data_IF_755292003921
#
_entry.id   IF_755292003921
#
_cell.length_a   1.000
_cell.length_b   1.000
_cell.length_c   1.000
_cell.angle_alpha   90.00
_cell.angle_beta   90.00
_cell.angle_gamma   90.00
#
_symmetry.space_group_name_H-M   'P 1'
#
loop_
_entity.id
_entity.type
_entity.pdbx_description
1 polymer ?
#
# COMPACT_ATOMS: atom_id res chain seq x y z
N UNK A 1 7.05 9.24 -2.52
CA UNK A 1 7.89 8.53 -1.76
C UNK A 1 7.80 7.27 -2.29
N UNK A 2 6.32 6.55 -2.07
CA UNK A 2 6.02 5.44 -2.79
C UNK A 2 4.85 5.74 -4.13
N UNK A 3 5.03 7.17 -4.58
CA UNK A 3 4.00 7.21 -5.25
C UNK A 3 3.45 6.10 -6.89
N UNK A 4 4.97 6.41 -7.56
CA UNK A 4 5.24 5.49 -8.79
C UNK A 4 4.61 3.39 -8.66
N UNK A 5 4.92 3.16 -7.16
CA UNK A 5 4.60 2.22 -6.73
C UNK A 5 2.99 1.58 -6.60
N UNK A 6 2.71 2.59 -5.61
CA UNK A 6 1.23 2.48 -5.48
C UNK A 6 0.20 2.85 -6.56
N UNK A 7 0.71 3.99 -7.86
CA UNK A 7 -0.53 4.20 -8.89
C UNK A 7 -0.10 2.69 -9.79
N UNK A 8 1.21 2.37 -10.05
CA UNK A 8 1.42 0.49 -10.33
C UNK A 8 0.49 -0.67 -9.96
N UNK A 9 0.09 -0.20 -8.85
CA UNK A 9 -0.80 -1.46 -7.99
C UNK A 9 -1.51 -0.83 -8.57
N UNK A 10 -2.44 0.15 -8.24
CA UNK A 10 -3.76 0.45 -8.40
C UNK A 10 -4.31 0.70 -9.95
N UNK A 11 -3.51 0.40 -10.52
CA UNK A 11 -3.71 0.13 -12.17
C UNK A 11 -3.99 -1.60 -11.68
N UNK A 12 -2.95 -2.48 -12.05
CA UNK A 12 -2.98 -3.42 -11.81
C UNK A 12 -4.25 -3.94 -10.86
N UNK A 13 -4.59 -3.29 -9.95
CA UNK A 13 -5.81 -3.18 -9.09
C UNK A 13 -7.52 -3.31 -10.16
N UNK A 14 -7.05 -2.04 -10.88
CA UNK A 14 -8.04 -1.86 -11.38
C UNK A 14 -8.39 -2.80 -12.59
N UNK A 15 -7.79 -3.17 -13.68
CA UNK A 15 -7.55 -4.34 -14.35
C UNK A 15 -8.11 -5.49 -13.98
N UNK A 16 -7.58 -5.64 -12.41
CA UNK A 16 -7.41 -7.31 -12.01
C UNK A 16 -8.43 -7.08 -10.60
N UNK A 17 -9.46 -6.81 -10.72
CA UNK A 17 -10.31 -6.30 -9.39
C UNK A 17 -10.69 -7.75 -8.54
N UNK A 18 -10.37 -9.22 -9.17
CA UNK A 18 -11.01 -10.20 -8.81
C UNK A 18 -9.40 -10.90 -7.83
N UNK A 19 -8.22 -10.43 -7.80
CA UNK A 19 -7.11 -10.00 -6.99
C UNK A 19 -7.84 -9.90 -5.45
N UNK A 20 -8.05 -8.69 -4.98
CA UNK A 20 -8.68 -8.52 -3.58
C UNK A 20 -9.60 -9.86 -3.00
N UNK A 21 -10.57 -10.23 -3.62
CA UNK A 21 -11.72 -11.18 -3.50
C UNK A 21 -10.64 -12.26 -3.14
N UNK A 22 -9.57 -12.96 -4.20
CA UNK A 22 -9.17 -14.33 -4.00
C UNK A 22 -8.34 -14.05 -2.41
N UNK A 23 -7.52 -12.96 -2.34
CA UNK A 23 -6.84 -12.53 -1.05
C UNK A 23 -7.39 -12.56 0.11
N UNK A 24 -8.77 -12.25 0.05
CA UNK A 24 -10.20 -12.14 1.66
C UNK A 24 -10.74 -13.58 1.28
N UNK A 25 -10.80 -14.47 0.51
CA UNK A 25 -11.06 -15.77 0.15
C UNK A 25 -10.32 -16.65 0.70
N UNK A 26 -9.12 -16.82 0.60
CA UNK A 26 -7.81 -17.20 1.38
C UNK A 26 -7.43 -17.15 2.39
N UNK A 27 -8.11 -16.52 3.16
CA UNK A 27 -8.11 -15.82 4.76
C UNK A 27 -8.81 -17.08 5.39
N UNK A 28 -9.52 -18.08 4.71
CA UNK A 28 -10.57 -18.73 4.92
C UNK A 28 -9.78 -20.62 4.38
N UNK A 29 -9.53 -19.96 3.36
CA UNK A 29 -9.44 -21.54 2.86
C UNK A 29 -7.48 -22.05 3.00
N UNK A 30 -6.80 -21.15 2.72
CA UNK A 30 -5.74 -21.58 3.29
C UNK A 30 -5.03 -19.81 4.52
N UNK A 31 -4.84 -20.16 5.52
CA UNK A 31 -4.84 -18.92 6.28
C UNK A 31 -3.18 -18.75 6.26
N UNK A 32 -2.27 -19.57 6.20
CA UNK A 32 -0.83 -19.41 5.90
C UNK A 32 -0.29 -18.96 4.89
N UNK A 33 -0.72 -19.52 3.62
CA UNK A 33 -0.52 -18.87 2.05
C UNK A 33 -1.46 -16.90 2.20
N UNK A 34 -2.52 -16.74 3.02
CA UNK A 34 -2.97 -15.58 3.06
C UNK A 34 -1.62 -14.66 4.00
N UNK A 35 -1.33 -15.33 5.40
CA UNK A 35 -0.51 -14.31 6.05
C UNK A 35 0.84 -13.90 5.38
N UNK A 36 1.53 -14.75 4.66
CA UNK A 36 2.57 -15.51 3.84
C UNK A 36 2.45 -14.14 2.81
N UNK A 37 1.69 -13.80 2.11
CA UNK A 37 1.23 -12.83 1.29
C UNK A 37 1.25 -11.37 2.17
N UNK A 38 0.90 -11.15 3.20
CA UNK A 38 1.00 -9.86 3.70
C UNK A 38 2.55 -9.82 4.21
N UNK A 39 3.20 -10.50 5.14
CA UNK A 39 4.23 -10.70 5.64
C UNK A 39 5.19 -10.32 4.49
N UNK A 40 4.93 -10.96 3.36
CA UNK A 40 6.10 -10.71 2.14
C UNK A 40 6.19 -9.50 1.77
N UNK A 41 4.72 -8.72 1.74
CA UNK A 41 4.74 -7.24 1.04
C UNK A 41 5.62 -6.51 2.19
N UNK A 42 5.17 -6.70 3.23
CA UNK A 42 5.48 -5.53 4.74
C UNK A 42 6.81 -6.33 4.39
N UNK A 43 7.64 -7.13 4.78
CA UNK A 43 8.93 -7.00 4.49
C UNK A 43 9.80 -6.67 3.34
N UNK A 44 9.05 -6.32 2.17
CA UNK A 44 9.78 -5.78 1.35
C UNK A 44 9.47 -3.96 1.13
N UNK A 45 8.30 -3.75 1.84
CA UNK A 45 8.43 -2.28 2.19
C UNK A 45 9.53 -1.95 3.16
N UNK A 46 9.29 -2.67 4.11
CA UNK A 46 10.06 -2.47 5.29
C UNK A 46 11.80 -2.55 5.19
N UNK A 47 12.37 -3.41 4.20
CA UNK A 47 13.77 -3.02 2.93
C UNK A 47 13.87 -1.71 2.67
N UNK A 48 12.70 -1.44 1.83
CA UNK A 48 13.00 -0.02 1.25
C UNK A 48 12.74 1.47 1.72
N UNK A 49 12.01 1.07 2.72
CA UNK A 49 12.09 2.26 4.19
C UNK A 49 13.24 2.46 4.68
N UNK A 50 14.22 1.12 5.24
CA UNK A 50 15.17 1.41 6.11
C UNK A 50 16.74 1.56 4.92
N UNK A 51 16.58 0.73 3.73
CA UNK A 51 17.22 1.35 2.21
C UNK A 51 17.36 3.02 2.57
N UNK A 52 15.96 3.67 2.13
CA UNK A 52 15.96 5.44 2.26
C UNK A 52 16.12 5.97 3.12
N UNK A 53 16.04 5.61 4.23
CA UNK A 53 16.48 6.28 5.36
C UNK A 53 18.05 6.48 5.60
N UNK A 54 18.61 5.09 5.43
CA UNK A 54 20.02 4.94 5.28
C UNK A 54 21.08 5.69 4.54
N UNK A 55 19.92 5.84 3.62
CA UNK A 55 20.34 6.39 2.14
C UNK A 55 20.04 8.18 2.57
N UNK A 56 19.80 8.85 3.79
CA UNK A 56 19.55 9.84 4.04
C UNK A 56 18.57 10.86 3.55
N UNK A 57 17.54 10.02 2.85
CA UNK A 57 16.11 10.17 1.67
C UNK A 57 15.01 10.16 2.97
N UNK A 58 14.91 9.72 4.03
CA UNK A 58 13.97 9.55 4.43
C UNK A 58 14.31 9.37 6.29
N UNK A 59 13.10 10.00 7.12
CA UNK A 59 13.39 9.94 8.25
C UNK A 59 13.97 9.12 9.04
N UNK A 60 14.60 8.91 10.12
CA UNK A 60 14.98 7.41 10.94
C UNK A 60 13.90 7.04 11.46
N UNK A 61 14.23 6.11 12.48
CA UNK A 61 13.60 5.26 12.96
C UNK A 61 11.80 4.19 12.15
N UNK A 62 12.34 4.21 10.68
CA UNK A 62 11.06 3.27 9.60
C UNK A 62 11.55 1.64 9.86
N UNK A 63 10.46 1.26 10.30
CA UNK A 63 10.77 -0.60 9.81
C UNK A 63 9.21 -0.58 9.89
N UNK A 64 9.11 -1.97 10.27
CA UNK A 64 8.17 -3.00 9.96
C UNK A 64 6.66 -2.55 10.67
N UNK A 65 6.64 -1.78 11.29
CA UNK A 65 5.75 -0.99 11.72
C UNK A 65 4.88 0.20 10.68
N UNK A 66 5.96 1.02 10.23
CA UNK A 66 5.73 1.94 8.94
C UNK A 66 5.22 0.90 7.60
N UNK A 67 5.80 0.19 7.40
CA UNK A 67 5.82 -0.53 6.32
C UNK A 67 4.09 -1.27 6.14
N UNK A 68 3.83 -2.05 7.43
CA UNK A 68 2.68 -2.32 7.84
C UNK A 68 1.54 -0.90 7.51
N UNK A 69 1.54 -0.28 7.91
CA UNK A 69 0.51 1.37 7.54
C UNK A 69 1.16 1.42 6.49
N UNK A 70 1.81 1.62 5.70
CA UNK A 70 1.82 1.78 4.35
C UNK A 70 1.24 1.23 3.97
N UNK A 71 0.96 -0.15 3.57
CA UNK A 71 0.56 -1.31 3.17
C UNK A 71 -0.58 -1.40 3.10
N UNK A 72 -1.67 -1.32 4.69
CA UNK A 72 -2.21 -1.31 4.76
C UNK A 72 -3.17 0.22 4.76
N UNK A 73 -2.57 1.37 4.36
CA UNK A 73 -3.42 2.26 3.47
C UNK A 73 -3.72 2.02 2.04
N UNK A 74 -2.41 1.65 1.08
CA UNK A 74 -2.16 1.78 0.05
C UNK A 74 -3.78 0.05 -0.44
N UNK A 75 -3.42 -0.83 0.45
CA UNK A 75 -4.82 -1.86 0.27
C UNK A 75 -6.50 -1.46 0.49
N UNK A 76 -6.39 -0.61 1.81
CA UNK A 76 -7.61 0.22 1.57
C UNK A 76 -7.68 0.90 0.25
N UNK A 77 -7.22 2.20 0.63
CA UNK A 77 -7.42 2.94 -0.48
C UNK A 77 -7.35 2.17 -2.22
N UNK A 78 -6.88 1.23 -2.37
CA UNK A 78 -7.07 0.54 -3.68
C UNK A 78 -8.96 -0.33 -3.90
N UNK A 79 -9.01 -0.88 -2.60
CA UNK A 79 -10.62 -1.47 -1.98
C UNK A 79 -11.47 -0.19 -2.58
N UNK A 80 -11.45 0.95 -1.79
CA UNK A 80 -12.19 2.25 -1.53
C UNK A 80 -12.38 2.55 -3.39
N UNK A 81 -11.31 2.62 -3.61
CA UNK A 81 -11.09 3.79 -4.76
C UNK A 81 -11.12 3.31 -6.42
N UNK A 82 -10.62 1.54 -6.29
CA UNK A 82 -10.40 0.71 -7.47
C UNK A 82 -11.80 -0.15 -7.43
N UNK A 83 -11.57 -1.11 -6.77
CA UNK A 83 -12.75 -2.47 -6.16
C UNK A 83 -13.81 -1.68 -6.54
N UNK A 84 -14.17 -0.84 -5.50
CA UNK A 84 -15.39 -0.21 -5.10
C UNK A 84 -15.86 1.00 -5.80
N UNK A 85 -14.73 1.93 -6.61
CA UNK A 85 -15.20 2.88 -7.14
C UNK A 85 -15.93 2.87 -8.61
N UNK A 86 -16.60 3.67 -8.90
CA UNK A 86 -16.93 3.79 -10.73
C UNK A 86 -16.33 4.89 -11.46
N UNK A 87 -14.64 5.01 -11.31
CA UNK A 87 -13.88 5.73 -11.95
C UNK A 87 -13.90 7.22 -11.63
N UNK A 88 -14.24 7.70 -10.51
CA UNK A 88 -14.71 9.21 -10.56
C UNK A 88 -13.40 10.14 -10.23
N UNK A 89 -12.16 8.64 -9.13
CA UNK A 89 -10.90 9.34 -9.00
C UNK A 89 -10.01 8.36 -9.76
N UNK A 90 -9.37 8.95 -10.57
CA UNK A 90 -8.02 7.85 -10.97
C UNK A 90 -7.12 7.29 -10.23
N UNK A 91 -6.28 6.08 -10.72
CA UNK A 91 -5.42 5.57 -9.77
C UNK A 91 -4.20 6.45 -9.21
N UNK A 92 -3.93 7.15 -10.12
CA UNK A 92 -2.82 8.18 -10.01
C UNK A 92 -3.05 9.16 -8.91
N UNK A 93 -4.46 10.20 -9.30
CA UNK A 93 -4.79 10.68 -8.18
C UNK A 93 -5.08 10.29 -6.57
N UNK A 94 -5.16 9.04 -6.62
CA UNK A 94 -5.17 8.10 -5.33
C UNK A 94 -4.32 7.91 -4.57
N UNK A 95 -2.87 7.27 -5.68
CA UNK A 95 -1.87 7.72 -5.23
C UNK A 95 -0.84 8.85 -4.71
N UNK A 96 -1.14 10.45 -5.69
CA UNK A 96 -0.60 11.34 -5.74
C UNK A 96 -1.50 11.83 -3.75
N UNK A 97 -2.56 11.43 -3.26
CA UNK A 97 -3.33 11.56 -2.31
C UNK A 97 -2.45 10.89 -1.07
N UNK A 98 -2.24 9.94 -1.58
CA UNK A 98 -1.60 8.91 -0.09
C UNK A 98 -0.36 9.09 0.16
N UNK A 99 0.33 9.32 -1.09
CA UNK A 99 1.57 9.91 -0.77
C UNK A 99 1.36 11.43 -0.08
N UNK A 100 1.41 12.15 -0.23
CA UNK A 100 0.88 13.86 0.43
C UNK A 100 0.90 13.39 1.75
N UNK A 101 -0.36 12.49 1.75
CA UNK A 101 -0.51 12.08 3.35
C UNK A 101 0.84 11.40 4.12
N UNK A 102 1.20 10.87 3.38
CA UNK A 102 2.37 10.31 4.09
C UNK A 102 4.14 11.04 4.35
N UNK A 103 3.87 12.38 3.49
CA UNK A 103 5.12 13.07 3.40
C UNK A 103 4.73 14.40 4.59
N UNK A 104 3.28 14.65 4.65
CA UNK A 104 2.81 15.90 5.51
C UNK A 104 2.22 15.41 6.92
N UNK A 105 1.62 14.00 6.88
CA UNK A 105 0.35 13.64 7.86
C UNK A 105 -0.37 14.26 8.00
N UNK A 106 -1.19 14.15 9.08
CA UNK A 106 -2.93 15.17 9.54
C UNK A 106 -2.52 16.08 10.33
N UNK A 107 -1.25 16.41 10.96
CA UNK A 107 -1.49 17.25 12.40
C UNK A 107 -1.37 18.53 11.28
N UNK A 108 -2.06 20.13 11.27
CA UNK A 108 -1.29 20.72 11.38
C UNK A 108 -0.18 21.26 11.96
N UNK A 109 0.71 21.86 11.48
CA UNK A 109 2.17 22.14 12.21
C UNK A 109 2.14 23.44 11.71
#
# INVERSE_FOLDING_TARGET
>A
IEQAALAAFLRFAAEHKEVYRIIDEAEFVDPASYREHYETIAARIADRLRAGAAGGEFRDGLGELEAWAVMGMNVFAGLRYVVWGKGEVSPDEVAIGVNRLLAEGILRR
#
